data_IF_436958625809
#
_entry.id   IF_436958625809
#
_cell.length_a   1.000
_cell.length_b   1.000
_cell.length_c   1.000
_cell.angle_alpha   90.00
_cell.angle_beta   90.00
_cell.angle_gamma   90.00
#
_symmetry.space_group_name_H-M   'P 1'
#
loop_
_entity.id
_entity.type
_entity.pdbx_description
1 polymer ?
#
# COMPACT_ATOMS: atom_id res chain seq x y z
N UNK A 1 -10.99 12.26 -8.29
CA UNK A 1 -10.27 11.61 -9.82
C UNK A 1 -8.85 11.34 -9.35
N UNK A 2 -7.91 12.58 -9.35
CA UNK A 2 -6.88 12.58 -9.60
C UNK A 2 -6.30 11.91 -8.19
N UNK A 3 -6.69 12.07 -7.50
CA UNK A 3 -6.14 11.22 -6.08
C UNK A 3 -6.06 9.52 -5.97
N UNK A 4 -6.65 9.10 -6.59
CA UNK A 4 -6.83 7.67 -7.23
C UNK A 4 -5.91 7.29 -7.66
N UNK A 5 -5.71 7.98 -9.21
CA UNK A 5 -4.77 7.44 -9.86
C UNK A 5 -3.44 7.67 -9.89
N UNK A 6 -3.15 8.38 -9.08
CA UNK A 6 -1.83 8.77 -8.17
C UNK A 6 -1.65 7.99 -7.38
N UNK A 7 -2.31 7.59 -6.99
CA UNK A 7 -2.38 5.88 -5.47
C UNK A 7 -2.26 4.73 -6.45
N UNK A 8 -3.13 4.66 -7.02
CA UNK A 8 -2.74 3.96 -8.47
C UNK A 8 -1.16 3.39 -8.79
N UNK A 9 -1.12 4.84 -9.25
CA UNK A 9 0.31 4.96 -9.72
C UNK A 9 1.78 4.21 -8.96
N UNK A 10 1.14 4.85 -7.45
CA UNK A 10 2.20 4.69 -6.73
C UNK A 10 2.95 2.97 -6.24
N UNK A 11 1.18 2.59 -6.16
CA UNK A 11 1.88 1.31 -5.91
C UNK A 11 1.78 0.18 -6.65
N UNK A 12 1.31 0.46 -7.99
CA UNK A 12 1.77 -0.26 -9.22
C UNK A 12 3.59 0.05 -9.46
N UNK A 13 4.05 1.05 -9.05
CA UNK A 13 5.49 1.39 -9.60
C UNK A 13 5.86 0.59 -8.13
N UNK A 14 5.62 0.67 -7.03
CA UNK A 14 6.60 -0.09 -5.62
C UNK A 14 6.48 -1.74 -5.79
N UNK A 15 5.33 -2.17 -6.60
CA UNK A 15 4.39 -3.37 -7.31
C UNK A 15 6.10 -4.24 -8.01
N UNK A 16 6.41 -3.15 -9.15
CA UNK A 16 7.02 -3.08 -9.87
C UNK A 16 8.39 -3.21 -9.38
N UNK A 17 9.00 -2.40 -8.42
CA UNK A 17 10.25 -2.26 -7.78
C UNK A 17 10.55 -3.50 -7.43
N UNK A 18 9.23 -3.94 -6.21
CA UNK A 18 9.88 -5.27 -5.13
C UNK A 18 9.41 -6.47 -6.54
N UNK A 19 8.76 -6.87 -7.42
CA UNK A 19 8.25 -8.03 -7.96
C UNK A 19 8.70 -7.79 -9.53
N UNK A 20 8.90 -6.96 -10.58
CA UNK A 20 9.16 -6.58 -11.57
C UNK A 20 7.66 -6.64 -12.33
N UNK A 21 8.04 -6.14 -13.60
CA UNK A 21 6.79 -6.00 -14.38
C UNK A 21 6.38 -7.25 -15.21
N UNK A 22 4.97 -7.80 -14.48
CA UNK A 22 5.01 -8.92 -15.04
C UNK A 22 3.46 -8.82 -15.35
N UNK A 23 2.82 -10.42 -16.45
CA UNK A 23 1.87 -9.91 -16.93
C UNK A 23 0.73 -10.35 -15.33
N UNK A 24 -0.60 -10.09 -15.68
CA UNK A 24 -1.78 -10.37 -14.33
C UNK A 24 -1.54 -11.76 -14.15
N UNK A 25 -1.51 -12.56 -14.64
CA UNK A 25 -1.38 -14.15 -14.63
C UNK A 25 -0.30 -14.55 -13.90
N UNK A 26 0.73 -14.34 -14.15
CA UNK A 26 2.23 -14.41 -13.72
C UNK A 26 2.84 -14.19 -12.13
N UNK A 27 1.72 -13.33 -11.29
CA UNK A 27 1.93 -12.79 -9.64
C UNK A 27 1.30 -13.71 -9.02
N UNK A 28 2.50 -14.27 -8.28
CA UNK A 28 2.09 -15.69 -7.40
C UNK A 28 1.94 -14.59 -5.63
N UNK A 29 1.62 -15.70 -4.87
CA UNK A 29 1.65 -15.48 -3.67
C UNK A 29 3.48 -15.41 -3.10
N UNK A 30 3.64 -15.86 -3.49
CA UNK A 30 5.11 -15.18 -3.36
C UNK A 30 5.55 -14.07 -3.64
N UNK A 31 5.46 -12.85 -4.90
CA UNK A 31 5.47 -12.02 -5.02
C UNK A 31 4.53 -11.15 -4.13
N UNK A 32 3.45 -11.64 -3.49
CA UNK A 32 2.65 -10.64 -2.76
C UNK A 32 3.53 -11.08 -1.55
N UNK A 33 3.88 -11.82 -0.98
CA UNK A 33 4.99 -12.04 -0.04
C UNK A 33 6.49 -10.97 0.36
N UNK A 34 6.98 -10.88 -1.16
CA UNK A 34 7.80 -10.56 -1.69
C UNK A 34 7.62 -8.62 -1.22
N UNK A 35 6.87 -8.25 -1.92
CA UNK A 35 6.19 -6.77 -2.07
C UNK A 35 5.60 -6.56 -0.50
N UNK A 36 5.22 -7.38 0.02
CA UNK A 36 5.57 -7.01 1.60
C UNK A 36 6.11 -6.75 2.62
N UNK A 37 7.30 -7.53 2.30
CA UNK A 37 8.62 -7.30 2.93
C UNK A 37 9.37 -5.91 2.43
N UNK A 38 8.92 -5.87 1.18
CA UNK A 38 10.20 -4.62 0.61
C UNK A 38 8.91 -3.46 1.11
N UNK A 39 7.96 -3.28 1.29
CA UNK A 39 7.46 -2.32 1.98
C UNK A 39 7.64 -2.11 3.17
N UNK A 40 8.07 -2.68 4.44
CA UNK A 40 8.37 -2.93 5.70
C UNK A 40 10.23 -2.55 5.44
N UNK A 41 10.58 -3.06 4.42
CA UNK A 41 12.21 -2.88 4.48
C UNK A 41 12.38 -1.13 3.67
N UNK A 42 10.98 -0.65 3.15
CA UNK A 42 11.21 0.73 2.84
C UNK A 42 11.00 2.12 4.04
N UNK A 43 10.62 1.38 5.59
CA UNK A 43 10.70 1.45 6.73
C UNK A 43 8.82 2.36 6.85
N UNK A 44 8.30 1.93 5.80
CA UNK A 44 6.89 2.62 6.23
C UNK A 44 6.38 1.73 7.52
N UNK A 45 5.47 2.31 8.01
CA UNK A 45 4.61 2.47 9.63
C UNK A 45 3.03 1.74 8.68
N UNK A 46 3.43 0.76 9.53
CA UNK A 46 2.66 -0.22 9.17
C UNK A 46 0.65 0.07 8.82
N UNK A 47 0.46 1.38 9.19
CA UNK A 47 -0.57 1.94 8.60
C UNK A 47 -0.41 2.12 7.14
N UNK A 48 0.66 2.90 6.40
CA UNK A 48 0.61 3.02 5.41
C UNK A 48 0.92 1.26 4.35
N UNK A 49 1.27 0.57 4.94
CA UNK A 49 1.60 -0.57 4.42
C UNK A 49 0.40 -1.08 4.50
N UNK A 50 -0.55 -0.75 5.06
CA UNK A 50 -1.85 -1.67 5.01
C UNK A 50 -2.86 -1.01 4.06
N UNK A 51 -2.26 0.32 3.85
CA UNK A 51 -3.00 1.14 2.61
C UNK A 51 -2.53 0.95 1.12
N UNK A 52 -1.14 0.77 1.26
CA UNK A 52 -0.48 0.08 0.12
C UNK A 52 -0.85 -1.27 -0.82
N UNK A 53 -1.04 -1.97 0.76
CA UNK A 53 -1.16 -3.53 0.15
C UNK A 53 -3.23 -3.35 0.08
N UNK A 54 -3.51 -2.73 0.22
CA UNK A 54 -5.52 -2.58 0.15
C UNK A 54 -5.62 -1.66 -1.50
N UNK A 55 -4.72 -0.64 -1.60
CA UNK A 55 -4.43 -0.09 -3.04
C UNK A 55 -4.79 -1.26 -4.16
N UNK A 56 -3.38 -1.98 -3.82
CA UNK A 56 -2.94 -3.26 -5.01
C UNK A 56 -3.57 -4.30 -5.06
N UNK A 57 -4.24 -4.48 -4.08
CA UNK A 57 -5.42 -5.91 -4.28
C UNK A 57 -6.64 -4.86 -4.92
N UNK A 58 -6.99 -3.81 -4.71
CA UNK A 58 -8.16 -2.96 -5.64
C UNK A 58 -7.88 -2.92 -6.86
N UNK A 59 -6.73 -3.05 -7.51
CA UNK A 59 -6.34 -2.10 -8.75
C UNK A 59 -6.37 -3.97 -9.79
N UNK A 60 -5.78 -4.87 -8.55
CA UNK A 60 -5.80 -6.18 -9.38
C UNK A 60 -6.27 -6.76 -9.39
N UNK A 61 -7.50 -6.44 -8.32
CA UNK A 61 -9.35 -6.68 -8.80
C UNK A 61 -10.14 -6.36 -9.81
N UNK A 62 -10.05 -4.82 -9.59
CA UNK A 62 -10.73 -4.32 -11.03
C UNK A 62 -10.48 -4.34 -12.38
N UNK A 63 -8.76 -4.80 -12.84
CA UNK A 63 -7.79 -5.23 -14.04
C UNK A 63 -9.00 -7.11 -13.95
N UNK A 64 -8.58 -7.77 -13.28
CA UNK A 64 -9.59 -9.50 -13.44
C UNK A 64 -11.12 -8.79 -14.06
N UNK A 65 -11.66 -7.71 -12.83
CA UNK A 65 -13.03 -8.11 -13.19
C UNK A 65 -13.58 -7.08 -14.52
N UNK A 66 -13.00 -5.86 -15.10
CA UNK A 66 -12.69 -5.25 -16.14
C UNK A 66 -12.77 -6.33 -17.07
N UNK A 67 -11.73 -6.89 -17.47
CA UNK A 67 -11.22 -7.96 -18.42
C UNK A 67 -12.01 -9.27 -18.26
N UNK A 68 -12.50 -9.76 -17.42
CA UNK A 68 -13.36 -11.19 -16.97
C UNK A 68 -12.52 -12.29 -17.26
N UNK A 69 -11.67 -11.46 -16.55
CA UNK A 69 -10.39 -12.47 -16.05
C UNK A 69 -10.53 -14.12 -15.11
N UNK A 70 -10.65 -15.13 -15.42
CA UNK A 70 -10.39 -16.01 -14.67
C UNK A 70 -9.32 -16.03 -13.86
N UNK A 71 -8.87 -15.14 -13.08
CA UNK A 71 -7.58 -15.41 -12.10
C UNK A 71 -7.72 -14.88 -10.84
N UNK A 72 -6.42 -15.69 -9.83
CA UNK A 72 -7.32 -15.67 -8.60
C UNK A 72 -5.96 -14.22 -8.17
N UNK A 73 -6.55 -13.24 -7.41
CA UNK A 73 -5.95 -12.75 -7.12
C UNK A 73 -5.14 -12.65 -5.70
N UNK A 74 -3.34 -12.77 -5.84
CA UNK A 74 -2.36 -13.46 -4.83
C UNK A 74 -2.53 -12.63 -3.74
N UNK A 75 -3.11 -10.89 -4.01
CA UNK A 75 -2.94 -10.36 -2.70
C UNK A 75 -4.08 -10.04 -1.83
N UNK A 76 -5.34 -10.96 -2.03
CA UNK A 76 -6.24 -10.73 -1.03
C UNK A 76 -6.01 -11.19 0.17
N UNK A 77 -5.45 -12.25 0.21
CA UNK A 77 -5.33 -13.05 1.24
C UNK A 77 -3.43 -12.49 2.32
N UNK A 78 -2.95 -11.56 1.78
CA UNK A 78 -1.58 -10.64 2.72
C UNK A 78 -2.49 -10.25 3.88
N UNK A 79 -1.90 -10.95 5.24
CA UNK A 79 -1.72 -10.07 6.38
C UNK A 79 -0.66 -9.43 6.47
N UNK A 80 -0.74 -7.98 7.33
CA UNK A 80 -0.33 -7.02 7.64
C UNK A 80 -0.68 -6.20 8.73
N UNK A 81 0.26 -5.97 9.50
CA UNK A 81 0.16 -5.65 10.96
C UNK A 81 0.55 -4.17 10.71
N UNK A 82 -0.83 -3.21 11.43
CA UNK A 82 -1.28 -1.77 10.93
C UNK A 82 -1.16 -1.30 12.12
N UNK A 83 -0.70 -1.47 13.17
CA UNK A 83 0.01 -0.90 14.19
C UNK A 83 1.71 -0.94 14.29
N UNK A 84 2.22 -1.60 13.65
CA UNK A 84 3.60 -1.68 13.62
C UNK A 84 4.24 -0.11 13.11
N UNK A 85 4.90 0.42 14.08
CA UNK A 85 5.79 1.19 13.95
C UNK A 85 4.52 2.69 13.79
N UNK A 86 3.60 2.74 14.21
CA UNK A 86 2.91 3.78 13.77
C UNK A 86 3.21 4.62 15.45
N UNK A 87 3.01 6.06 15.49
CA UNK A 87 3.01 6.30 16.93
C UNK A 87 1.84 7.55 16.75
N UNK A 88 1.30 7.30 17.94
CA UNK A 88 -0.03 8.57 18.27
C UNK A 88 0.58 10.00 18.06
N UNK A 89 -0.13 10.84 17.32
CA UNK A 89 0.21 12.58 17.70
C UNK A 89 -0.64 12.74 18.56
N UNK A 90 0.73 13.39 19.67
CA UNK A 90 -0.36 13.89 20.72
C UNK A 90 -0.63 15.61 20.03
N UNK A 91 -1.48 15.66 20.78
CA UNK A 91 -2.09 17.31 21.19
C UNK A 91 -0.90 18.37 21.23
N UNK A 92 -0.94 19.34 20.47
CA UNK A 92 0.19 20.33 20.72
C UNK A 92 -0.55 21.22 22.14
N UNK A 93 0.76 21.00 22.49
CA UNK A 93 0.49 21.93 24.26
C UNK A 93 0.08 23.21 24.11
N UNK A 94 -0.52 24.13 24.71
CA UNK A 94 -1.41 25.23 24.50
C UNK A 94 -0.40 26.66 24.31
N UNK A 95 0.80 26.49 25.67
CA UNK A 95 1.65 27.05 25.82
C UNK A 95 2.37 27.34 24.19
N UNK A 96 2.42 26.42 23.76
CA UNK A 96 3.65 26.52 21.98
C UNK A 96 2.26 27.20 21.38
N UNK A 97 1.04 26.81 21.19
CA UNK A 97 0.18 27.90 20.34
C UNK A 97 -0.03 28.95 20.12
N UNK A 98 0.39 30.15 21.35
CA UNK A 98 0.72 31.08 22.23
C UNK A 98 2.26 31.62 21.49
N UNK A 99 3.23 30.35 20.96
CA UNK A 99 4.58 31.37 20.73
C UNK A 99 4.25 31.91 18.90
N UNK A 100 3.40 31.40 18.81
CA UNK A 100 3.48 31.56 17.06
C UNK A 100 3.04 32.88 16.20
N UNK A 101 2.94 33.41 17.29
CA UNK A 101 1.91 35.04 17.42
C UNK A 101 2.96 36.32 17.80
N UNK A 102 4.30 35.87 17.57
CA UNK A 102 5.62 37.14 17.60
C UNK A 102 6.39 37.00 16.22
#
# INVERSE_FOLDING_TARGET
GKTFHAAAQRVCTYLVEACGAKDLADYSRADALKYRYYLIAKAMAGSRVSRVISSVRAVMSFAISEYALDLKNPFVSMYDDRLAGVSQRLPIPIEDIFTFHQ
#
